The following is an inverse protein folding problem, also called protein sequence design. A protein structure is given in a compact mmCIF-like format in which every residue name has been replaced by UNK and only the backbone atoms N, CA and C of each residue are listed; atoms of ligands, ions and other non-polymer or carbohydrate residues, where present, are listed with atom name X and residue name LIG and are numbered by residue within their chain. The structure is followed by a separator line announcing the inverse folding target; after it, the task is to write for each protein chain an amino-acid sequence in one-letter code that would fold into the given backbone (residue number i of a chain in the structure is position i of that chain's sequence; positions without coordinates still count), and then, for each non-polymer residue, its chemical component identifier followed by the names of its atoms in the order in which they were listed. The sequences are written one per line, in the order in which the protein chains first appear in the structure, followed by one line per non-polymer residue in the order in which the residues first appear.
data_IF_614593570740
#
_entry.id   IF_614593570740
#
_cell.length_a   1.000
_cell.length_b   1.000
_cell.length_c   1.000
_cell.angle_alpha   90.00
_cell.angle_beta   90.00
_cell.angle_gamma   90.00
#
_symmetry.space_group_name_H-M   'P 1'
#
loop_
_entity.id
_entity.type
_entity.pdbx_description
1 polymer ?
#
# COMPACT_ATOMS: atom_id res chain seq x y z
N UNK A 1 -8.36 11.72 -13.57
CA UNK A 1 -9.61 13.26 -13.42
C UNK A 1 -11.01 11.92 -13.62
N UNK A 2 -11.17 12.10 -14.66
CA UNK A 2 -12.44 11.79 -15.50
C UNK A 2 -13.07 9.82 -14.51
N UNK A 3 -11.51 9.09 -14.11
CA UNK A 3 -12.34 8.36 -13.16
C UNK A 3 -13.01 8.49 -11.84
N UNK A 4 -12.29 9.70 -11.07
CA UNK A 4 -12.63 10.08 -10.09
C UNK A 4 -14.14 11.02 -9.91
N UNK A 5 -14.46 11.57 -11.03
CA UNK A 5 -15.35 12.03 -11.30
C UNK A 5 -16.60 11.05 -11.67
N UNK A 6 -16.34 9.85 -12.37
CA UNK A 6 -17.58 8.70 -12.45
C UNK A 6 -17.80 7.87 -11.05
N UNK A 7 -16.71 7.96 -10.05
CA UNK A 7 -16.43 6.97 -8.83
C UNK A 7 -17.87 8.15 -7.88
N UNK A 8 -17.74 9.81 -8.06
CA UNK A 8 -18.16 10.87 -7.26
C UNK A 8 -20.22 10.61 -8.00
N UNK A 9 -20.03 10.18 -9.34
CA UNK A 9 -21.64 9.93 -9.69
C UNK A 9 -21.95 9.02 -9.52
N UNK A 10 -21.38 7.77 -9.54
CA UNK A 10 -21.92 6.46 -9.22
C UNK A 10 -22.62 6.66 -7.88
N UNK A 11 -21.59 6.93 -6.46
CA UNK A 11 -21.18 7.16 -5.20
C UNK A 11 -22.79 8.21 -4.66
N UNK A 12 -23.28 8.73 -5.62
CA UNK A 12 -24.64 9.68 -5.18
C UNK A 12 -25.67 9.61 -6.15
N UNK A 13 -25.77 8.35 -6.89
CA UNK A 13 -26.96 7.95 -7.77
C UNK A 13 -28.29 7.28 -6.70
N UNK A 14 -28.19 7.34 -5.58
CA UNK A 14 -28.89 6.26 -4.66
C UNK A 14 -29.81 7.44 -3.67
N UNK A 15 -29.58 8.63 -3.95
CA UNK A 15 -29.67 10.05 -3.12
C UNK A 15 -30.68 10.71 -4.21
N UNK A 16 -32.04 11.22 -3.65
CA UNK A 16 -33.22 11.42 -4.47
C UNK A 16 -33.29 13.05 -4.41
N UNK A 17 -32.32 13.69 -4.02
CA UNK A 17 -32.08 15.59 -4.16
C UNK A 17 -31.21 15.65 -5.53
N UNK A 18 -31.89 15.67 -6.70
CA UNK A 18 -31.13 15.76 -7.94
C UNK A 18 -31.06 17.60 -8.05
N UNK A 19 -30.97 18.64 -7.08
CA UNK A 19 -30.38 20.05 -6.97
C UNK A 19 -29.20 19.87 -5.73
N UNK A 20 -29.49 19.08 -4.71
CA UNK A 20 -27.96 18.69 -4.02
C UNK A 20 -26.93 17.56 -4.63
N UNK A 21 -27.75 16.99 -5.67
CA UNK A 21 -26.33 16.02 -6.44
C UNK A 21 -25.36 17.37 -7.26
N UNK A 22 -26.80 18.06 -8.13
CA UNK A 22 -25.87 19.10 -8.82
C UNK A 22 -24.98 20.11 -8.18
N UNK A 23 -25.06 20.29 -7.19
CA UNK A 23 -24.66 21.35 -6.09
C UNK A 23 -23.22 20.35 -5.79
N UNK A 24 -23.09 19.48 -5.22
CA UNK A 24 -22.18 18.68 -4.85
C UNK A 24 -21.19 18.03 -5.98
N UNK A 25 -21.62 17.21 -7.50
CA UNK A 25 -21.08 17.32 -8.19
C UNK A 25 -20.21 18.70 -8.32
N UNK A 26 -20.77 19.62 -8.82
CA UNK A 26 -19.93 21.30 -8.79
C UNK A 26 -19.19 21.66 -7.91
N UNK A 27 -19.15 21.06 -6.87
CA UNK A 27 -18.14 21.39 -6.31
C UNK A 27 -16.59 20.97 -6.53
N UNK A 28 -16.94 19.57 -6.84
CA UNK A 28 -15.96 18.63 -7.29
C UNK A 28 -15.80 18.72 -8.16
N UNK A 29 -15.87 19.30 -9.65
CA UNK A 29 -15.30 19.76 -10.83
C UNK A 29 -14.52 20.79 -10.17
N UNK A 30 -15.42 22.11 -9.26
CA UNK A 30 -14.25 23.12 -9.06
C UNK A 30 -12.82 22.69 -8.26
N UNK A 31 -12.88 21.84 -7.80
CA UNK A 31 -11.89 21.46 -6.74
C UNK A 31 -11.11 20.87 -7.91
N UNK A 32 -11.38 20.09 -8.86
CA UNK A 32 -10.89 19.46 -10.00
C UNK A 32 -9.91 20.24 -11.07
N UNK A 33 -10.81 21.47 -10.89
CA UNK A 33 -10.31 22.99 -11.87
C UNK A 33 -9.06 23.68 -11.13
N UNK A 34 -8.89 23.16 -9.90
CA UNK A 34 -8.08 24.00 -8.99
C UNK A 34 -7.06 23.12 -8.45
N UNK A 35 -6.32 22.16 -9.06
CA UNK A 35 -4.90 21.46 -8.70
C UNK A 35 -4.21 21.78 -8.12
N UNK A 36 -3.52 21.49 -7.02
CA UNK A 36 -2.32 22.01 -6.33
C UNK A 36 -1.33 21.03 -6.57
N UNK A 37 0.05 21.57 -6.52
CA UNK A 37 0.70 20.71 -6.87
C UNK A 37 1.43 19.43 -6.26
N UNK A 38 0.82 19.71 -4.84
CA UNK A 38 0.94 18.32 -3.84
C UNK A 38 -0.17 17.65 -3.98
N UNK A 39 -0.81 17.96 -5.01
CA UNK A 39 -2.17 16.75 -5.18
C UNK A 39 -1.76 15.05 -5.52
N UNK A 40 -1.96 14.12 -5.19
CA UNK A 40 -1.86 13.00 -5.69
C UNK A 40 -3.42 12.04 -5.37
N UNK A 41 -3.34 11.09 -6.36
CA UNK A 41 -4.73 10.53 -6.09
C UNK A 41 -5.39 10.08 -4.96
N UNK A 42 -4.03 9.55 -4.27
CA UNK A 42 -4.62 9.06 -2.90
C UNK A 42 -5.12 10.31 -2.08
N UNK A 43 -4.37 11.43 -2.10
CA UNK A 43 -4.48 12.99 -1.03
C UNK A 43 -6.13 13.26 -1.42
N UNK A 44 -6.35 13.26 -2.58
CA UNK A 44 -7.58 13.60 -3.09
C UNK A 44 -8.59 12.65 -3.14
N UNK A 45 -8.66 11.20 -2.84
CA UNK A 45 -9.55 10.55 -2.75
C UNK A 45 -9.97 10.62 -1.59
N UNK A 46 -8.68 11.26 -0.14
CA UNK A 46 -9.15 10.80 0.66
C UNK A 46 -10.35 12.28 1.35
N UNK A 47 -9.97 13.64 0.58
CA UNK A 47 -10.44 14.88 0.70
C UNK A 47 -11.79 14.73 0.11
N UNK A 48 -12.35 13.94 -0.81
CA UNK A 48 -13.23 13.48 -1.37
C UNK A 48 -14.57 12.58 -0.97
N UNK A 49 -13.72 11.59 0.13
CA UNK A 49 -14.19 11.21 0.95
C UNK A 49 -15.02 11.92 2.26
N UNK A 50 -14.02 12.76 3.10
CA UNK A 50 -14.27 13.30 3.70
C UNK A 50 -15.22 14.88 3.63
N UNK A 51 -15.29 15.12 2.41
CA UNK A 51 -16.26 16.00 1.55
C UNK A 51 -17.24 14.94 1.36
N UNK A 52 -17.42 13.98 0.70
CA UNK A 52 -18.83 13.07 0.67
C UNK A 52 -19.81 13.15 1.77
N UNK A 53 -18.76 12.84 3.23
CA UNK A 53 -19.20 12.91 4.18
C UNK A 53 -19.88 13.78 4.94
N UNK A 54 -19.38 14.71 4.79
CA UNK A 54 -19.46 16.04 5.63
C UNK A 54 -21.49 16.40 4.66
N UNK A 55 -20.79 16.86 3.22
CA UNK A 55 -22.36 17.36 2.56
C UNK A 55 -23.62 16.77 2.78
N UNK A 56 -23.49 15.07 2.69
CA UNK A 56 -24.25 14.59 2.76
C UNK A 56 -24.71 13.76 4.30
N UNK A 57 -24.25 14.45 5.33
CA UNK A 57 -24.55 13.97 6.82
C UNK A 57 -24.11 12.52 6.98
N UNK A 58 -23.33 11.83 6.14
CA UNK A 58 -22.99 10.21 6.20
C UNK A 58 -21.89 10.11 7.50
N UNK A 59 -22.08 9.26 7.95
CA UNK A 59 -20.97 8.68 8.93
C UNK A 59 -19.16 8.31 7.75
N UNK A 60 -18.24 8.29 8.42
CA UNK A 60 -17.11 7.75 7.24
C UNK A 60 -17.23 6.23 7.78
N UNK A 61 -17.29 5.39 7.08
CA UNK A 61 -16.93 3.71 6.53
C UNK A 61 -16.18 3.33 7.75
N UNK A 62 -16.45 2.60 8.57
CA UNK A 62 -15.43 1.78 9.63
C UNK A 62 -14.87 0.54 9.11
N UNK A 63 -13.90 0.06 8.94
CA UNK A 63 -13.31 -0.96 8.60
C UNK A 63 -12.73 -1.34 9.53
N UNK A 64 -12.76 -1.27 10.32
CA UNK A 64 -12.09 -1.89 11.98
C UNK A 64 -12.36 -3.52 12.08
N UNK A 65 -13.74 -3.44 11.84
CA UNK A 65 -14.03 -5.19 11.81
C UNK A 65 -13.46 -6.11 11.19
N UNK A 66 -13.57 -5.35 9.25
CA UNK A 66 -13.15 -5.90 8.65
C UNK A 66 -11.47 -6.33 8.51
N UNK A 67 -11.00 -4.90 8.90
CA UNK A 67 -9.55 -5.26 8.90
C UNK A 67 -8.99 -6.21 10.05
N UNK A 68 -9.68 -6.24 11.06
CA UNK A 68 -9.36 -7.46 12.31
C UNK A 68 -9.57 -8.87 11.59
N UNK A 69 -10.44 -9.25 11.30
CA UNK A 69 -10.81 -10.60 10.85
C UNK A 69 -9.75 -10.90 9.75
N UNK A 70 -9.15 -9.84 8.89
CA UNK A 70 -8.34 -10.40 7.99
C UNK A 70 -7.04 -10.50 8.80
N UNK A 71 -7.06 -10.14 9.22
CA UNK A 71 -5.46 -10.32 9.99
C UNK A 71 -5.28 -10.96 10.94
N UNK A 72 -6.65 -11.55 11.64
CA UNK A 72 -7.04 -12.51 12.36
C UNK A 72 -6.96 -14.32 11.17
N UNK A 73 -7.07 -13.78 10.17
CA UNK A 73 -7.17 -14.94 8.92
C UNK A 73 -5.54 -15.28 8.22
N UNK A 74 -5.16 -14.42 8.31
CA UNK A 74 -3.78 -14.37 7.43
C UNK A 74 -2.49 -14.97 8.82
N UNK A 75 -2.78 -14.11 10.27
CA UNK A 75 -1.99 -15.00 11.55
C UNK A 75 -2.44 -16.42 11.50
N UNK A 76 -3.45 -17.05 11.12
CA UNK A 76 -4.13 -18.11 11.13
C UNK A 76 -3.16 -19.26 9.49
N UNK A 77 -2.71 -18.65 9.05
CA UNK A 77 -1.65 -19.00 8.19
C UNK A 77 -0.27 -18.52 8.28
N UNK A 78 -0.03 -18.12 9.41
CA UNK A 78 1.36 -17.63 8.89
C UNK A 78 2.49 -18.73 9.42
N UNK A 79 2.41 -19.60 9.89
CA UNK A 79 3.04 -20.97 10.19
C UNK A 79 3.30 -21.54 9.13
N UNK A 80 2.42 -21.91 8.52
CA UNK A 80 2.06 -22.57 6.97
C UNK A 80 3.12 -21.63 5.83
N UNK A 81 2.50 -20.65 5.55
CA UNK A 81 3.28 -19.25 4.60
C UNK A 81 4.83 -19.03 5.32
N UNK A 82 4.97 -18.82 6.28
CA UNK A 82 6.49 -19.23 7.10
C UNK A 82 7.64 -20.25 6.65
N UNK A 83 6.63 -21.62 6.75
CA UNK A 83 7.70 -22.68 6.90
C UNK A 83 7.61 -22.79 5.03
N UNK A 84 6.69 -22.47 3.81
CA UNK A 84 6.89 -22.68 2.57
C UNK A 84 7.91 -21.44 2.39
N UNK A 85 8.03 -20.35 2.67
CA UNK A 85 9.27 -19.26 2.77
C UNK A 85 10.33 -19.81 2.98
N UNK A 86 10.52 -20.46 4.38
CA UNK A 86 11.75 -21.17 4.34
C UNK A 86 12.32 -21.79 4.05
N UNK A 87 11.70 -22.80 3.46
CA UNK A 87 12.13 -23.96 2.47
C UNK A 87 12.28 -23.52 1.31
N UNK A 88 12.22 -22.49 0.50
CA UNK A 88 12.35 -22.39 -0.71
C UNK A 88 14.02 -21.52 -1.05
N UNK A 89 14.28 -22.09 -2.64
CA UNK A 89 15.61 -21.89 -3.16
C UNK A 89 15.87 -20.32 -2.46
N UNK A 90 15.37 -19.22 -2.65
CA UNK A 90 16.03 -18.05 -1.94
C UNK A 90 14.41 -17.74 -1.28
N UNK A 91 14.67 -17.46 0.25
CA UNK A 91 13.37 -17.29 1.36
C UNK A 91 13.33 -15.35 1.46
N UNK A 92 14.26 -15.10 0.92
CA UNK A 92 14.13 -13.77 1.19
C UNK A 92 13.55 -12.78 -0.09
N UNK A 93 13.59 -13.99 -1.65
CA UNK A 93 13.42 -13.76 -2.75
C UNK A 93 11.92 -13.68 -2.77
N UNK A 94 11.81 -15.36 -1.98
CA UNK A 94 10.42 -15.67 -2.12
C UNK A 94 9.04 -14.71 -0.92
N UNK A 95 9.88 -14.44 0.44
CA UNK A 95 9.02 -13.81 1.17
C UNK A 95 8.71 -12.42 0.53
N UNK A 96 9.82 -11.44 -0.04
CA UNK A 96 9.16 -10.51 -1.06
C UNK A 96 7.86 -10.65 -1.92
N UNK A 97 8.06 -12.14 -3.26
CA UNK A 97 6.68 -12.41 -3.84
C UNK A 97 5.85 -12.31 -2.64
N UNK A 98 6.18 -13.00 -1.51
CA UNK A 98 4.90 -13.50 -0.96
C UNK A 98 3.95 -12.16 -0.15
N UNK A 99 4.85 -10.97 0.48
CA UNK A 99 4.26 -9.86 0.33
C UNK A 99 3.45 -9.20 -0.18
N UNK A 100 3.98 -9.32 -1.82
CA UNK A 100 3.35 -9.07 -2.91
C UNK A 100 2.13 -9.16 -2.99
N UNK A 101 2.20 -10.61 -2.67
CA UNK A 101 0.79 -11.47 -3.42
C UNK A 101 -0.03 -11.16 -2.46
N UNK A 102 0.22 -10.80 -1.63
CA UNK A 102 -0.83 -10.79 0.14
C UNK A 102 -2.04 -9.84 -0.73
N UNK A 103 -1.77 -9.29 -1.52
CA UNK A 103 -2.59 -8.04 -2.22
C UNK A 103 -3.76 -8.45 -3.16
N UNK A 104 -3.84 -9.67 -3.32
CA UNK A 104 -4.71 -10.53 -4.46
C UNK A 104 -6.21 -10.53 -4.00
N UNK A 105 -5.87 -10.80 -2.64
CA UNK A 105 -6.88 -11.17 -2.14
C UNK A 105 -8.12 -9.90 -1.47
N UNK A 106 -9.37 -9.64 -2.55
CA UNK A 106 -10.08 -8.63 -2.43
C UNK A 106 -10.79 -8.78 -0.85
N UNK A 107 -10.81 -7.96 -0.52
CA UNK A 107 -11.32 -7.47 0.83
C UNK A 107 -13.05 -7.64 0.54
N UNK A 108 -13.63 -6.78 -0.63
CA UNK A 108 -15.21 -7.53 -1.01
C UNK A 108 -15.44 -9.32 -0.85
N UNK A 109 -14.62 -9.64 -1.17
CA UNK A 109 -15.04 -11.52 -1.32
C UNK A 109 -14.46 -11.88 -0.13
N UNK A 110 -14.38 -11.70 1.11
CA UNK A 110 -13.71 -11.98 2.21
C UNK A 110 -14.53 -13.31 3.03
N UNK A 111 -16.14 -12.33 3.26
CA UNK A 111 -16.87 -13.02 4.19
C UNK A 111 -16.93 -14.50 3.57
N UNK A 112 -16.55 -15.38 2.26
CA UNK A 112 -16.99 -15.98 2.16
C UNK A 112 -15.50 -16.91 1.57
N UNK A 113 -13.91 -16.51 1.95
CA UNK A 113 -13.12 -16.83 1.55
C UNK A 113 -12.28 -18.12 3.25
N UNK A 114 -12.54 -19.63 2.58
CA UNK A 114 -11.62 -20.23 3.70
C UNK A 114 -10.49 -20.06 3.69
N UNK A 115 -10.20 -20.31 4.60
CA UNK A 115 -8.34 -20.76 4.81
C UNK A 115 -7.95 -21.27 3.57
N UNK A 116 -8.41 -22.61 3.89
CA UNK A 116 -7.53 -23.13 2.21
C UNK A 116 -7.37 -22.17 0.88
N UNK A 117 -8.50 -22.13 0.74
CA UNK A 117 -8.60 -21.28 -0.63
C UNK A 117 -7.81 -19.74 -0.58
N UNK A 118 -7.85 -19.25 0.79
CA UNK A 118 -6.81 -17.64 0.76
C UNK A 118 -5.57 -18.67 0.52
N UNK A 119 -5.19 -19.79 1.40
CA UNK A 119 -3.60 -20.52 1.09
C UNK A 119 -3.17 -20.97 -0.24
N UNK A 120 -4.80 -21.31 -0.85
CA UNK A 120 -4.61 -21.98 -2.42
C UNK A 120 -4.23 -20.39 -3.42
N UNK A 121 -4.55 -19.47 -2.63
CA UNK A 121 -4.90 -18.41 -3.67
C UNK A 121 -3.49 -17.38 -3.38
N UNK A 122 -2.94 -17.35 -2.51
CA UNK A 122 -1.59 -17.17 -1.99
C UNK A 122 -0.54 -17.50 -2.84
N UNK A 123 -0.29 -18.90 -3.05
CA UNK A 123 0.29 -19.92 -3.48
C UNK A 123 0.37 -19.92 -4.78
N UNK A 124 -0.61 -20.12 -5.69
CA UNK A 124 -1.12 -20.22 -6.88
C UNK A 124 -0.35 -18.89 -7.74
N UNK A 125 -0.88 -17.77 -7.00
CA UNK A 125 -0.50 -16.42 -7.66
C UNK A 125 1.15 -15.73 -7.34
N UNK A 126 1.55 -16.41 -6.91
CA UNK A 126 3.52 -16.43 -7.00
C UNK A 126 4.20 -17.32 -8.36
N UNK A 127 3.43 -16.90 -8.92
CA UNK A 127 4.10 -17.35 -10.34
C UNK A 127 4.88 -16.00 -10.79
N UNK A 128 4.31 -15.27 -10.42
CA UNK A 128 5.33 -13.46 -10.91
C UNK A 128 6.65 -13.54 -10.31
N UNK A 129 7.64 -14.11 -10.88
CA UNK A 129 9.41 -13.77 -10.29
C UNK A 129 9.50 -12.19 -10.18
N UNK A 130 10.48 -11.69 -9.15
CA UNK A 130 11.07 -10.47 -9.23
C UNK A 130 11.90 -9.96 -10.74
N UNK A 131 11.93 -8.90 -10.88
CA UNK A 131 12.60 -8.49 -11.51
C UNK A 131 14.18 -8.82 -11.19
N UNK A 132 14.81 -9.91 -12.12
CA UNK A 132 16.07 -10.20 -11.79
C UNK A 132 17.25 -8.57 -11.33
N UNK A 133 17.46 -7.91 -12.43
CA UNK A 133 18.26 -6.54 -11.83
C UNK A 133 17.72 -5.80 -11.15
N UNK A 134 16.62 -5.57 -10.47
CA UNK A 134 16.07 -5.06 -9.97
C UNK A 134 16.15 -5.64 -8.28
N UNK A 135 16.20 -6.97 -8.04
CA UNK A 135 16.00 -7.79 -6.98
C UNK A 135 17.81 -7.83 -6.37
N UNK A 136 18.48 -7.94 -7.57
CA UNK A 136 20.40 -8.29 -7.57
C UNK A 136 20.71 -6.98 -7.11
N UNK A 137 20.20 -5.64 -7.49
CA UNK A 137 20.18 -4.42 -7.12
C UNK A 137 20.04 -3.65 -6.09
N UNK A 138 18.88 -4.40 -5.78
CA UNK A 138 18.21 -4.10 -4.21
C UNK A 138 19.12 -5.04 -3.25
N UNK A 139 19.57 -5.98 -3.64
CA UNK A 139 20.29 -6.92 -2.50
C UNK A 139 22.15 -6.30 -2.43
N UNK A 140 22.46 -5.39 -3.21
CA UNK A 140 23.64 -4.62 -3.41
C UNK A 140 23.41 -3.41 -2.30
N UNK A 141 22.44 -3.33 -2.63
CA UNK A 141 22.21 -1.91 -1.79
C UNK A 141 21.66 -1.98 -0.25
N UNK A 142 20.77 -3.12 -0.11
CA UNK A 142 21.00 -4.14 1.49
C UNK A 142 22.53 -4.37 2.09
N UNK A 143 22.68 -4.85 1.33
CA UNK A 143 24.51 -4.81 1.83
C UNK A 143 24.97 -3.93 2.65
N UNK A 144 25.17 -2.45 2.00
CA UNK A 144 25.45 -1.21 2.05
C UNK A 144 24.54 -0.20 3.45
N UNK A 145 23.21 -0.75 3.39
CA UNK A 145 22.70 -0.13 4.43
C UNK A 145 22.61 -0.65 5.53
N UNK A 146 22.93 0.47 6.46
CA UNK A 146 22.49 0.55 7.96
C UNK A 146 20.80 0.48 8.13
N UNK A 147 20.56 1.88 8.02
CA UNK A 147 19.28 2.10 8.08
C UNK A 147 18.17 1.76 7.25
N UNK A 148 16.95 1.27 7.07
CA UNK A 148 15.69 0.47 6.57
C UNK A 148 14.67 0.85 6.99
N UNK A 149 13.93 1.54 6.31
CA UNK A 149 12.51 1.63 6.49
C UNK A 149 11.90 0.85 5.45
N UNK A 150 10.75 -0.06 6.41
CA UNK A 150 9.45 -0.99 5.61
C UNK A 150 8.34 -0.19 5.64
N UNK A 151 7.75 0.19 4.41
CA UNK A 151 6.60 0.79 4.54
C UNK A 151 5.21 -0.35 3.80
N UNK A 152 5.12 -0.59 4.84
CA UNK A 152 3.51 -1.40 4.84
C UNK A 152 2.30 -0.95 3.83
N UNK A 153 1.47 -1.55 3.59
CA UNK A 153 0.39 -1.57 2.76
C UNK A 153 -1.09 -1.76 3.25
N UNK A 154 -1.60 -2.79 3.41
CA UNK A 154 -3.26 -3.50 4.07
C UNK A 154 -3.28 -4.37 5.27
N UNK A 155 -3.98 -4.06 6.10
CA UNK A 155 -4.86 -5.34 6.99
C UNK A 155 -4.20 -6.79 6.28
N UNK A 156 -4.41 -7.68 7.22
CA UNK A 156 -3.77 -8.93 6.53
C UNK A 156 -2.47 -9.20 5.66
N UNK A 157 -2.33 -8.45 4.68
CA UNK A 157 -1.10 -8.30 4.13
C UNK A 157 0.24 -7.99 5.39
N UNK A 158 0.37 -7.40 6.23
CA UNK A 158 0.92 -6.71 7.16
C UNK A 158 1.90 -8.13 7.95
N UNK A 159 1.00 -9.31 8.10
CA UNK A 159 1.52 -10.60 8.36
C UNK A 159 2.20 -10.62 7.74
N UNK A 160 2.56 -10.94 6.23
CA UNK A 160 3.34 -11.23 5.35
C UNK A 160 4.39 -10.38 5.32
N UNK A 161 4.32 -8.89 5.65
CA UNK A 161 5.22 -7.89 5.65
C UNK A 161 6.34 -8.36 6.86
N UNK A 162 5.29 -8.68 7.79
CA UNK A 162 6.17 -9.56 9.40
C UNK A 162 7.40 -10.47 8.72
N UNK A 163 6.98 -11.24 8.16
CA UNK A 163 7.70 -12.39 7.79
C UNK A 163 8.44 -12.09 6.60
N UNK A 164 8.35 -11.26 5.90
CA UNK A 164 9.33 -10.34 5.11
C UNK A 164 10.94 -9.68 5.59
N UNK A 165 10.05 -9.19 6.53
CA UNK A 165 11.13 -7.77 7.73
C UNK A 165 11.97 -9.40 8.55
N UNK A 166 11.47 -10.66 8.85
CA UNK A 166 12.25 -11.41 9.24
C UNK A 166 13.30 -12.09 8.55
N UNK A 167 12.78 -12.43 7.05
CA UNK A 167 13.85 -12.61 6.47
C UNK A 167 15.07 -11.68 5.80
N UNK A 168 14.23 -10.32 5.86
CA UNK A 168 15.59 -8.87 5.61
C UNK A 168 16.22 -9.18 6.61
N UNK A 169 15.85 -8.84 7.60
CA UNK A 169 16.97 -9.42 9.04
C UNK A 169 17.76 -10.62 9.49
N UNK A 170 17.45 -11.28 8.95
CA UNK A 170 18.36 -13.18 9.10
C UNK A 170 19.13 -12.61 7.25
N UNK A 171 18.92 -12.30 6.31
CA UNK A 171 19.78 -12.01 5.20
C UNK A 171 20.43 -11.21 5.26
N UNK A 172 20.73 -10.20 6.08
CA UNK A 172 21.34 -8.58 6.26
C UNK A 172 21.42 -8.64 7.79
N UNK A 173 22.33 -9.26 8.58
CA UNK A 173 22.20 -9.31 9.99
C UNK A 173 22.51 -7.68 10.53
N UNK A 174 23.25 -6.77 9.96
CA UNK A 174 24.10 -5.52 10.05
C UNK A 174 22.66 -3.93 9.83
N UNK A 175 21.79 -4.69 9.29
CA UNK A 175 20.18 -3.44 9.17
C UNK A 175 19.72 -3.30 10.46
N UNK A 176 19.22 -2.25 10.37
CA UNK A 176 18.25 -1.86 11.60
C UNK A 176 16.86 -1.60 10.54
N UNK A 177 15.85 -2.23 11.03
CA UNK A 177 14.91 -1.99 10.36
C UNK A 177 14.06 -1.24 11.22
N UNK A 178 13.11 -0.23 10.58
CA UNK A 178 11.65 0.37 11.07
C UNK A 178 10.58 0.05 10.12
N UNK A 179 9.70 -0.68 10.57
CA UNK A 179 8.36 -0.26 10.31
C UNK A 179 7.37 1.21 9.60
N UNK A 180 6.90 1.14 9.29
CA UNK A 180 6.10 2.54 8.99
C UNK A 180 4.82 2.01 8.25
N UNK A 181 3.24 2.44 9.43
CA UNK A 181 1.99 2.04 8.99
C UNK A 181 1.45 3.65 9.13
N UNK A 182 0.32 3.52 8.70
CA UNK A 182 -0.83 4.75 8.75
C UNK A 182 -0.75 4.73 9.97
N UNK A 183 -0.75 6.18 10.35
CA UNK A 183 -0.71 6.91 11.24
C UNK A 183 -2.50 6.93 12.00
N UNK A 184 -3.01 6.92 11.17
CA UNK A 184 -4.73 7.05 10.95
C UNK A 184 -5.82 6.17 10.23
N UNK A 185 -6.75 5.98 10.88
CA UNK A 185 -7.72 4.98 9.73
C UNK A 185 -7.97 5.46 8.30
N UNK A 186 -7.39 4.53 7.55
CA UNK A 186 -7.10 5.09 5.81
C UNK A 186 -7.60 3.52 4.55
N UNK A 187 -9.37 3.42 5.13
CA UNK A 187 -9.39 2.67 4.96
C UNK A 187 -8.72 1.09 5.03
N UNK A 188 -8.57 0.51 4.75
CA UNK A 188 -8.09 -1.13 4.65
C UNK A 188 -6.20 -0.86 4.73
N UNK A 189 -5.76 0.06 4.86
CA UNK A 189 -4.15 0.25 5.11
C UNK A 189 -4.02 0.11 6.72
N UNK A 190 -2.91 -0.80 7.05
CA UNK A 190 -2.30 -1.52 8.62
C UNK A 190 -2.10 0.42 9.05
N UNK A 191 -2.61 -0.04 10.37
CA UNK A 191 -2.29 1.03 11.52
C UNK A 191 -1.58 0.62 12.57
N UNK A 192 -0.98 1.37 13.15
CA UNK A 192 -0.60 1.27 14.35
C UNK A 192 -1.43 -0.11 15.43
N UNK A 193 -2.95 -0.37 15.64
CA UNK A 193 -3.75 -1.07 16.28
C UNK A 193 -3.23 -2.67 15.39
N UNK A 194 -3.37 -2.53 14.08
CA UNK A 194 -2.88 -3.90 13.42
C UNK A 194 -1.60 -4.70 13.36
N UNK A 195 -0.33 -3.40 13.47
CA UNK A 195 0.90 -3.81 13.49
C UNK A 195 1.01 -4.65 14.99
N UNK A 196 0.53 -4.23 16.17
CA UNK A 196 0.10 -4.42 17.39
C UNK A 196 -0.30 -5.86 17.61
N UNK A 197 -1.16 -5.59 17.29
CA UNK A 197 -2.17 -7.33 16.87
C UNK A 197 -1.05 -8.52 16.15
N UNK A 198 -0.84 -7.69 14.72
CA UNK A 198 -0.02 -8.95 14.21
C UNK A 198 0.92 -9.23 15.04
N UNK A 199 1.68 -8.75 16.18
CA UNK A 199 2.71 -8.69 16.66
C UNK A 199 4.04 -8.20 15.80
N UNK A 200 3.57 -7.49 15.08
CA UNK A 200 4.88 -6.54 13.94
C UNK A 200 5.94 -5.78 14.92
N UNK A 201 5.35 -5.47 15.80
CA UNK A 201 6.37 -4.77 17.41
C UNK A 201 6.70 -5.69 17.95
N UNK A 202 6.55 -6.33 17.77
CA UNK A 202 7.69 -7.59 18.17
C UNK A 202 8.88 -8.06 17.79
N UNK A 203 9.03 -7.70 16.53
CA UNK A 203 9.91 -8.20 15.71
C UNK A 203 10.90 -6.64 15.03
N UNK A 204 10.13 -6.09 15.02
CA UNK A 204 10.83 -4.36 14.74
C UNK A 204 10.12 -3.07 15.34
N UNK A 205 11.01 -1.83 15.88
CA UNK A 205 10.40 -0.17 15.90
C UNK A 205 9.41 -0.06 14.35
N UNK A 206 7.98 -0.08 15.46
CA UNK A 206 6.89 0.26 14.09
C UNK A 206 6.52 2.09 14.63
N UNK A 207 6.39 2.59 13.75
CA UNK A 207 6.16 4.15 13.77
C UNK A 207 4.49 4.58 12.85
N UNK A 208 3.94 5.11 13.39
CA UNK A 208 3.02 5.50 12.11
C UNK A 208 2.94 7.08 11.55
N UNK A 209 2.51 6.98 10.73
CA UNK A 209 3.00 8.22 9.21
C UNK A 209 2.48 9.55 9.84
N UNK A 210 1.06 9.57 10.94
CA UNK A 210 0.38 10.34 11.16
C UNK A 210 -0.77 11.06 9.98
N UNK A 211 -1.04 10.17 9.22
CA UNK A 211 -1.74 10.66 8.37
C UNK A 211 -3.20 9.71 8.00
N UNK A 212 -3.39 10.04 7.67
CA UNK A 212 -5.29 9.04 7.10
C UNK A 212 -4.94 9.33 5.29
N UNK A 213 -4.24 9.71 4.62
CA UNK A 213 -4.40 9.25 3.20
C UNK A 213 -3.86 8.27 3.17
N UNK A 214 -4.35 7.49 1.77
CA UNK A 214 -3.85 5.77 1.62
C UNK A 214 -2.39 6.23 1.12
N UNK A 215 -1.20 5.21 1.17
CA UNK A 215 0.11 5.48 0.82
C UNK A 215 0.60 6.51 2.44
N UNK A 216 1.95 7.09 1.40
CA UNK A 216 2.57 8.04 1.93
C UNK A 216 2.80 9.04 1.61
N UNK A 217 1.63 9.66 1.84
CA UNK A 217 1.88 11.31 1.25
C UNK A 217 2.69 12.10 2.15
N UNK A 218 3.81 12.77 0.94
CA UNK A 218 4.46 13.00 1.98
C UNK A 218 4.32 14.58 2.88
N UNK A 219 3.53 15.51 1.91
CA UNK A 219 2.96 16.59 2.35
C UNK A 219 2.25 16.15 3.82
N UNK A 220 1.18 15.33 4.30
CA UNK A 220 0.65 15.04 5.11
C UNK A 220 1.28 14.28 6.28
N UNK A 221 2.45 13.64 6.07
CA UNK A 221 2.94 12.79 7.35
C UNK A 221 3.76 13.61 8.31
N UNK A 222 3.67 13.41 9.69
CA UNK A 222 4.40 13.74 10.64
C UNK A 222 6.17 14.25 10.37
N UNK A 223 6.29 15.12 11.20
CA UNK A 223 7.70 15.75 10.88
C UNK A 223 8.88 14.14 11.35
N UNK A 224 8.58 13.52 12.33
CA UNK A 224 8.66 12.69 12.61
C UNK A 224 8.88 11.12 11.17
N UNK A 225 8.01 10.60 10.77
CA UNK A 225 7.53 9.67 9.63
C UNK A 225 8.73 9.92 8.43
N UNK A 226 9.09 11.63 8.15
CA UNK A 226 9.78 12.18 7.05
C UNK A 226 10.95 11.99 7.51
N UNK A 227 11.40 12.77 8.74
CA UNK A 227 12.91 12.61 9.35
C UNK A 227 13.17 11.12 8.89
N UNK A 228 12.63 10.11 9.39
CA UNK A 228 12.75 8.39 9.95
C UNK A 228 13.32 8.42 7.83
N UNK A 229 12.16 8.45 7.69
CA UNK A 229 12.39 8.43 5.64
C UNK A 229 13.23 8.89 4.76
N UNK A 230 13.55 10.31 5.21
CA UNK A 230 15.03 11.17 4.87
C UNK A 230 16.34 10.55 5.44
N UNK A 231 16.46 9.84 6.85
CA UNK A 231 17.54 8.98 7.12
C UNK A 231 17.91 8.08 6.46
N UNK A 232 16.65 7.23 5.85
CA UNK A 232 16.97 5.87 5.44
C UNK A 232 17.78 5.36 4.04
N UNK A 233 18.82 4.71 4.66
CA UNK A 233 19.67 4.37 3.08
C UNK A 233 18.70 3.57 2.29
N UNK A 234 17.76 2.75 2.76
CA UNK A 234 16.91 1.97 1.61
C UNK A 234 15.89 1.91 2.25
N UNK A 235 14.60 2.49 1.71
CA UNK A 235 13.07 1.91 1.96
C UNK A 235 12.32 1.06 1.08
N UNK A 236 11.50 0.08 1.19
CA UNK A 236 11.15 -0.47 0.74
C UNK A 236 9.68 -0.09 0.99
N UNK A 237 8.69 0.01 0.05
CA UNK A 237 7.37 0.38 -0.21
C UNK A 237 6.41 -0.59 -0.76
N UNK A 238 5.67 -0.75 0.28
CA UNK A 238 4.22 -2.32 -0.40
C UNK A 238 3.15 -1.02 -0.59
N UNK A 239 2.82 -1.51 -1.81
CA UNK A 239 1.66 -0.92 -2.40
C UNK A 239 1.27 0.04 -4.03
N UNK A 240 0.39 -0.14 -4.25
CA UNK A 240 0.33 1.15 -5.25
C UNK A 240 0.08 2.69 -4.77
N UNK A 241 -0.43 2.70 -3.64
CA UNK A 241 -1.01 3.84 -2.86
C UNK A 241 0.96 4.62 -2.45
N UNK A 242 1.47 3.52 -1.72
CA UNK A 242 2.71 4.54 -1.42
C UNK A 242 3.29 4.50 -2.96
N UNK A 243 3.75 4.04 -3.93
CA UNK A 243 4.30 4.86 -5.23
C UNK A 243 3.41 6.02 -5.30
N UNK A 244 2.22 5.92 -5.64
CA UNK A 244 1.41 7.26 -5.89
C UNK A 244 1.31 8.42 -5.80
N UNK A 245 1.99 7.98 -4.17
CA UNK A 245 2.44 9.53 -3.07
C UNK A 245 3.58 9.39 -2.93
N UNK A 246 4.45 8.91 -3.22
CA UNK A 246 6.10 9.27 -2.81
C UNK A 246 6.80 9.18 -4.02
N UNK A 247 6.12 8.86 -5.01
CA UNK A 247 7.28 8.66 -6.22
C UNK A 247 7.57 10.37 -6.74
N UNK A 248 9.13 10.38 -7.44
CA UNK A 248 9.04 11.50 -7.23
C UNK A 248 9.82 12.32 -6.14
N UNK A 249 10.48 11.79 -4.90
CA UNK A 249 10.73 12.15 -3.56
C UNK A 249 12.15 12.05 -3.81
N UNK A 250 12.78 11.56 -4.38
CA UNK A 250 14.23 11.55 -4.29
C UNK A 250 14.91 11.03 -3.35
N UNK A 251 13.97 9.92 -2.69
CA UNK A 251 14.95 8.64 -1.87
C UNK A 251 15.27 7.40 -2.53
N UNK A 252 15.82 6.77 -2.01
CA UNK A 252 16.23 5.41 -2.38
C UNK A 252 14.99 3.92 -2.00
N UNK A 253 14.01 4.26 -3.00
CA UNK A 253 13.01 3.84 -2.65
C UNK A 253 12.51 2.52 -3.53
N UNK A 254 12.45 1.10 -3.09
CA UNK A 254 12.20 -0.19 -3.84
C UNK A 254 10.57 -0.42 -3.85
N UNK A 255 9.85 -0.39 -4.55
CA UNK A 255 8.29 -0.15 -4.86
C UNK A 255 7.98 -1.68 -5.08
N UNK A 256 7.44 -2.28 -4.34
CA UNK A 256 6.58 -3.97 -4.17
C UNK A 256 5.11 -3.76 -4.00
N UNK A 257 4.57 -4.13 -5.61
CA UNK A 257 3.06 -3.99 -5.61
C UNK A 257 2.50 -4.48 -6.39
N UNK A 258 0.97 -4.84 -6.77
CA UNK A 258 0.08 -4.87 -7.98
C UNK A 258 -0.03 -4.20 -8.92
N UNK A 259 -0.29 -4.43 -10.41
CA UNK A 259 -0.53 -3.36 -10.64
C UNK A 259 -2.33 -3.81 -11.07
N UNK A 260 -2.58 -2.60 -10.66
CA UNK A 260 -4.47 -2.57 -10.07
C UNK A 260 -5.54 -2.01 -10.93
N UNK A 261 -4.54 -0.98 -11.75
CA UNK A 261 -5.24 -0.09 -12.79
C UNK A 261 -4.83 -0.05 -14.13
N UNK A 262 -5.66 0.39 -15.08
CA UNK A 262 -5.39 0.53 -16.49
C UNK A 262 -4.71 2.05 -16.75
N UNK A 263 -4.28 2.99 -15.95
CA UNK A 263 -3.38 4.02 -15.89
C UNK A 263 -1.99 3.34 -15.55
N UNK A 264 -1.73 2.39 -14.60
CA UNK A 264 -0.64 1.83 -14.24
C UNK A 264 -0.14 0.48 -15.08
N UNK A 265 -0.95 -0.21 -16.17
CA UNK A 265 -0.83 -1.50 -16.51
C UNK A 265 -0.07 -0.58 -18.04
N UNK A 266 -0.96 0.71 -18.06
CA UNK A 266 -0.16 1.73 -19.70
C UNK A 266 1.42 2.35 -19.11
N UNK A 267 1.21 2.56 -17.83
CA UNK A 267 2.96 3.33 -16.96
C UNK A 267 4.00 1.96 -17.46
N UNK A 268 3.68 1.19 -16.95
CA UNK A 268 4.15 0.19 -16.62
C UNK A 268 4.40 -0.74 -17.52
N UNK A 269 3.81 -0.38 -18.72
CA UNK A 269 3.79 -1.68 -20.26
C UNK A 269 3.01 -3.04 -19.07
N UNK A 270 2.70 -2.97 -17.87
CA UNK A 270 2.04 -4.46 -17.52
C UNK A 270 0.96 -4.66 -17.14
N UNK A 271 0.60 -6.14 -17.08
CA UNK A 271 -0.99 -6.73 -17.32
C UNK A 271 -1.49 -6.37 -15.89
N UNK A 272 -2.92 -6.48 -15.77
CA UNK A 272 -3.79 -6.10 -14.73
C UNK A 272 -3.19 -7.33 -13.43
N UNK A 273 -3.02 -6.82 -12.41
CA UNK A 273 -2.39 -7.55 -11.29
C UNK A 273 -0.78 -8.36 -11.63
N UNK A 274 -0.63 -7.58 -12.67
CA UNK A 274 1.50 -8.12 -12.76
C UNK A 274 1.82 -7.68 -11.23
N UNK A 275 2.85 -8.54 -10.48
CA UNK A 275 3.76 -7.85 -10.07
C UNK A 275 5.11 -7.12 -9.99
N UNK A 276 4.80 -6.44 -9.48
CA UNK A 276 6.09 -5.37 -9.82
C UNK A 276 7.27 -5.03 -8.70
N UNK A 277 8.14 -4.89 -8.66
CA UNK A 277 9.39 -4.81 -7.59
C UNK A 277 10.35 -3.93 -8.79
N UNK A 278 10.58 -2.95 -8.51
CA UNK A 278 11.11 -1.31 -8.97
C UNK A 278 11.71 -0.30 -8.05
N UNK A 279 12.99 -0.26 -8.36
CA UNK A 279 13.64 1.10 -7.75
C UNK A 279 13.09 1.91 -8.11
N UNK A 280 12.83 3.32 -7.65
CA UNK A 280 12.47 4.51 -7.98
C UNK A 280 12.96 5.51 -9.01
N UNK A 281 14.99 5.54 -9.08
CA UNK A 281 15.42 5.67 -9.91
C UNK A 281 15.39 5.14 -11.50
N UNK A 282 14.58 4.30 -11.80
CA UNK A 282 14.11 3.09 -12.76
C UNK A 282 12.52 3.30 -13.24
N UNK A 283 11.92 3.54 -12.19
CA UNK A 283 10.44 3.93 -11.97
C UNK A 283 10.37 4.79 -13.52
N UNK A 284 9.36 4.76 -14.21
CA UNK A 284 8.99 5.46 -15.33
C UNK A 284 8.32 6.86 -14.17
N UNK A 285 8.41 8.32 -15.00
CA UNK A 285 7.99 9.05 -14.39
C UNK A 285 6.60 9.18 -14.53
N UNK A 286 5.73 9.51 -13.25
CA UNK A 286 4.13 9.54 -13.57
C UNK A 286 4.60 11.19 -14.19
N UNK A 287 3.91 11.49 -15.26
CA UNK A 287 3.88 12.74 -15.76
C UNK A 287 2.25 13.24 -14.99
N UNK A 288 2.35 14.02 -14.11
CA UNK A 288 1.48 14.82 -13.77
C UNK A 288 0.17 15.30 -14.29
N UNK A 289 -0.85 14.35 -14.23
CA UNK A 289 -2.22 14.61 -14.87
C UNK A 289 -1.71 15.90 -16.79
N UNK A 290 -1.57 15.01 -17.63
CA UNK A 290 -1.39 15.12 -18.61
C UNK A 290 -3.22 14.96 -19.03
N UNK A 291 -3.66 16.12 -19.25
CA UNK A 291 -5.36 16.40 -19.89
C UNK A 291 -5.41 15.72 -20.90
N UNK A 292 -5.68 14.79 -21.54
CA UNK A 292 -5.53 14.09 -22.61
C UNK A 292 -7.46 13.04 -22.18
#
# INVERSE_FOLDING_TARGET
MACQLRKQEAKIRHFDDEDRKKQYMEKIRRRFDQPKEEDCVPSISTELKKFYCSFWGVPMEDFSQINREYDQLMLDLEEDLLSAIRYSADPLRAALIYARTGNYIDFAALPEVSKETALSLIKSENKDELDEQEYRTFCQDMKKASNVVYITDNCGEIVLDKIAIQMLKKTFPNIRVTALVRGLPAGNDATMEDAEFCGLTDIVPVLGNGSDVGGTWFHGISAHARELLQSADVILAKGQGNYETMHGCGLNIYYLFLCKCDWFQQLFHAKLLQGMFINEKRAPKATAFSSD
#
